data_IF_847252040909
#
_entry.id   IF_847252040909
#
_cell.length_a   1.000
_cell.length_b   1.000
_cell.length_c   1.000
_cell.angle_alpha   90.00
_cell.angle_beta   90.00
_cell.angle_gamma   90.00
#
_symmetry.space_group_name_H-M   'P 1'
#
loop_
_entity.id
_entity.type
_entity.pdbx_description
1 polymer ?
#
# COMPACT_ATOMS: atom_id res chain seq x y z
N UNK A 1 4.55 -20.20 -46.04
CA UNK A 1 4.27 -22.14 -46.24
C UNK A 1 4.76 -22.29 -44.35
N UNK A 2 3.53 -23.27 -43.78
CA UNK A 2 4.02 -23.43 -42.64
C UNK A 2 4.74 -24.63 -42.39
N UNK A 3 5.58 -24.93 -41.50
CA UNK A 3 5.54 -26.63 -40.34
C UNK A 3 4.47 -26.73 -39.59
N UNK A 4 4.40 -28.00 -40.20
CA UNK A 4 3.57 -28.85 -38.89
C UNK A 4 4.36 -29.73 -38.21
N UNK A 5 3.85 -30.19 -37.25
CA UNK A 5 4.76 -31.34 -36.48
C UNK A 5 3.19 -32.26 -35.96
N UNK A 6 3.67 -33.12 -36.25
CA UNK A 6 2.96 -34.55 -35.91
C UNK A 6 1.86 -34.44 -35.11
N UNK A 7 0.98 -35.04 -35.42
CA UNK A 7 -0.04 -35.73 -34.18
C UNK A 7 0.16 -37.27 -33.99
N UNK A 8 0.22 -37.62 -32.99
CA UNK A 8 0.17 -38.74 -32.36
C UNK A 8 -1.35 -39.66 -32.33
N UNK A 9 -1.68 -40.21 -33.48
CA UNK A 9 -2.88 -41.43 -32.62
C UNK A 9 -2.88 -42.32 -31.89
N UNK A 10 -3.75 -42.29 -30.87
CA UNK A 10 -3.40 -42.83 -29.16
C UNK A 10 -5.01 -43.86 -29.58
N UNK A 11 -4.68 -45.01 -30.23
CA UNK A 11 -5.56 -46.14 -30.48
C UNK A 11 -6.55 -46.42 -28.84
N UNK A 12 -8.00 -45.83 -29.48
CA UNK A 12 -8.92 -46.44 -28.36
C UNK A 12 -9.24 -47.57 -28.31
N UNK A 13 -9.03 -48.11 -27.19
CA UNK A 13 -9.60 -49.35 -26.26
C UNK A 13 -10.52 -49.18 -25.47
N UNK A 14 -11.53 -49.08 -25.19
CA UNK A 14 -12.59 -49.32 -24.55
C UNK A 14 -12.16 -49.63 -22.86
N UNK A 15 -12.50 -48.70 -22.21
CA UNK A 15 -13.01 -49.20 -20.96
C UNK A 15 -13.79 -48.05 -20.00
N UNK A 16 -15.31 -48.63 -19.58
CA UNK A 16 -15.87 -47.68 -19.07
C UNK A 16 -15.36 -46.35 -17.47
N UNK A 17 -16.11 -45.74 -17.40
CA UNK A 17 -15.87 -44.39 -16.11
C UNK A 17 -15.29 -43.72 -16.41
N UNK A 18 -16.10 -42.25 -16.34
CA UNK A 18 -15.79 -41.16 -15.61
C UNK A 18 -14.93 -40.05 -15.93
N UNK A 19 -15.12 -39.24 -15.70
CA UNK A 19 -14.75 -37.77 -15.56
C UNK A 19 -14.28 -37.08 -17.09
N UNK A 20 -15.23 -36.57 -17.74
CA UNK A 20 -14.56 -35.32 -18.26
C UNK A 20 -14.95 -33.60 -17.39
N UNK A 21 -13.81 -33.65 -16.66
CA UNK A 21 -13.16 -32.90 -16.12
C UNK A 21 -12.89 -32.02 -17.08
N UNK A 22 -13.98 -31.20 -17.11
CA UNK A 22 -13.70 -29.30 -17.74
C UNK A 22 -13.21 -29.04 -16.37
N UNK A 23 -12.41 -28.67 -16.48
CA UNK A 23 -11.26 -27.79 -15.61
C UNK A 23 -11.76 -26.35 -16.55
N UNK A 24 -12.60 -25.64 -16.29
CA UNK A 24 -13.07 -24.53 -16.24
C UNK A 24 -12.37 -23.65 -15.27
N UNK A 25 -10.95 -23.09 -15.94
CA UNK A 25 -9.73 -22.59 -15.20
C UNK A 25 -10.98 -21.20 -14.33
N UNK A 26 -11.86 -20.96 -13.27
CA UNK A 26 -12.20 -20.03 -13.20
C UNK A 26 -11.38 -18.51 -12.49
N UNK A 27 -10.53 -18.43 -13.79
CA UNK A 27 -9.81 -16.86 -13.45
C UNK A 27 -11.03 -15.97 -12.46
N UNK A 28 -10.74 -16.27 -11.61
CA UNK A 28 -11.76 -14.95 -10.86
C UNK A 28 -11.48 -13.28 -11.19
N UNK A 29 -12.83 -13.06 -11.22
CA UNK A 29 -12.27 -11.52 -11.64
C UNK A 29 -11.49 -10.99 -10.85
N UNK A 30 -10.65 -9.76 -10.96
CA UNK A 30 -10.51 -9.07 -10.08
C UNK A 30 -11.35 -8.48 -9.38
N UNK A 31 -11.25 -8.36 -7.71
CA UNK A 31 -12.39 -7.86 -7.00
C UNK A 31 -12.32 -5.85 -7.69
N UNK A 32 -13.62 -5.90 -8.27
CA UNK A 32 -13.56 -4.59 -8.88
C UNK A 32 -13.22 -3.09 -7.20
N UNK A 33 -12.86 -3.37 -5.76
CA UNK A 33 -12.62 -2.51 -5.06
C UNK A 33 -11.60 -2.89 -4.88
N UNK A 34 -11.05 -3.91 -4.68
CA UNK A 34 -9.44 -3.81 -5.27
C UNK A 34 -8.54 -3.07 -6.15
N UNK A 35 -9.06 -3.32 -7.04
CA UNK A 35 -8.74 -2.69 -8.22
C UNK A 35 -8.77 -1.31 -8.43
N UNK A 36 -9.76 -0.94 -7.55
CA UNK A 36 -10.49 0.91 -7.65
C UNK A 36 -8.92 1.67 -6.40
N UNK A 37 -8.71 0.65 -5.32
CA UNK A 37 -7.78 0.79 -3.90
C UNK A 37 -6.17 0.51 -5.04
N UNK A 38 -6.12 0.39 -5.95
CA UNK A 38 -5.03 0.06 -6.70
C UNK A 38 -4.81 1.06 -7.41
N UNK A 39 -5.66 1.15 -7.90
CA UNK A 39 -5.35 2.30 -8.99
C UNK A 39 -5.41 3.78 -8.24
N UNK A 40 -5.88 3.77 -7.15
CA UNK A 40 -5.75 5.09 -6.42
C UNK A 40 -3.86 4.86 -5.64
N UNK A 41 -3.63 4.03 -5.21
CA UNK A 41 -2.33 3.71 -4.67
C UNK A 41 -1.30 4.35 -6.04
N UNK A 42 -1.27 3.42 -6.98
CA UNK A 42 -0.35 3.89 -8.23
C UNK A 42 -0.41 5.35 -8.72
N UNK A 43 -1.82 5.92 -8.59
CA UNK A 43 -1.89 7.12 -9.40
C UNK A 43 -1.16 8.12 -8.02
N UNK A 44 -1.61 7.73 -6.60
CA UNK A 44 -1.13 8.64 -5.69
C UNK A 44 1.19 8.42 -5.61
N UNK A 45 1.33 7.37 -6.05
CA UNK A 45 2.96 6.95 -6.55
C UNK A 45 3.14 8.03 -7.73
N UNK A 46 2.16 8.01 -8.66
CA UNK A 46 3.12 9.06 -9.81
C UNK A 46 2.81 10.31 -9.41
N UNK A 47 2.48 10.75 -8.87
CA UNK A 47 2.23 12.36 -7.99
C UNK A 47 3.24 12.51 -7.11
N UNK A 48 3.10 11.69 -6.48
CA UNK A 48 3.55 12.53 -4.99
C UNK A 48 4.95 11.41 -4.58
N UNK A 49 5.32 10.34 -5.04
CA UNK A 49 6.56 9.70 -5.02
C UNK A 49 7.90 10.41 -5.24
N UNK A 50 7.95 11.00 -6.01
CA UNK A 50 9.00 12.33 -6.77
C UNK A 50 9.35 13.08 -5.50
N UNK A 51 9.05 13.47 -4.70
CA UNK A 51 9.04 14.46 -3.45
C UNK A 51 9.33 13.38 -2.48
N UNK A 52 9.45 12.38 -1.92
CA UNK A 52 9.96 11.22 -1.04
C UNK A 52 11.65 11.69 -0.70
N UNK A 53 12.36 11.51 -1.58
CA UNK A 53 13.56 11.74 -1.43
C UNK A 53 14.34 12.85 -1.37
N UNK A 54 13.68 14.12 -1.83
CA UNK A 54 14.20 15.35 -1.36
C UNK A 54 13.70 15.90 -0.75
N UNK A 55 12.02 15.86 -0.10
CA UNK A 55 11.34 16.67 0.76
C UNK A 55 10.49 15.65 1.63
N UNK A 56 10.23 14.58 2.21
CA UNK A 56 9.68 14.21 3.27
C UNK A 56 7.98 14.85 3.45
N UNK A 57 8.24 16.26 4.11
CA UNK A 57 7.38 16.55 4.35
C UNK A 57 6.07 17.48 2.46
N UNK A 58 6.89 17.56 1.64
CA UNK A 58 6.27 17.78 0.46
C UNK A 58 5.68 16.55 -0.19
N UNK A 59 6.12 15.36 -0.10
CA UNK A 59 5.28 13.90 -0.25
C UNK A 59 4.12 13.74 0.92
N UNK A 60 4.62 13.62 2.35
CA UNK A 60 3.57 14.14 2.81
C UNK A 60 1.86 14.83 2.69
N UNK A 61 2.56 16.07 2.52
CA UNK A 61 1.59 16.99 2.02
C UNK A 61 0.89 16.75 0.73
N UNK A 62 1.58 16.75 0.02
CA UNK A 62 0.82 15.82 -1.34
C UNK A 62 -0.50 14.75 -1.34
N UNK A 63 0.34 13.83 -0.06
CA UNK A 63 -0.80 12.43 -0.38
C UNK A 63 -1.96 13.04 1.00
N UNK A 64 -2.25 14.08 1.73
CA UNK A 64 -2.92 14.38 2.51
C UNK A 64 -3.92 15.42 1.71
N UNK A 65 -3.32 16.49 0.62
CA UNK A 65 -4.40 16.64 -0.35
C UNK A 65 -4.94 15.88 -1.32
N UNK A 66 -4.73 14.94 -1.82
CA UNK A 66 -4.83 13.69 -2.68
C UNK A 66 -5.86 13.22 -1.58
N UNK A 67 -5.85 12.93 -0.38
CA UNK A 67 -6.69 12.34 0.63
C UNK A 67 -7.97 12.98 0.74
N UNK A 68 -7.75 14.36 0.81
CA UNK A 68 -8.25 15.35 0.77
C UNK A 68 -9.42 15.41 0.14
N UNK A 69 -8.98 15.39 -1.42
CA UNK A 69 -9.85 15.42 -2.48
C UNK A 69 -10.59 14.42 -2.62
N UNK A 70 -10.30 13.22 -2.42
CA UNK A 70 -10.99 12.14 -2.32
C UNK A 70 -12.05 11.65 -0.93
N UNK A 71 -12.01 12.27 -0.37
CA UNK A 71 -12.94 12.37 0.87
C UNK A 71 -14.24 11.44 0.78
N UNK A 72 -15.13 12.14 -0.69
CA UNK A 72 -16.18 11.21 -0.71
C UNK A 72 -16.35 9.80 -1.59
N UNK A 73 -15.20 9.01 -1.88
CA UNK A 73 -14.51 8.49 -2.28
C UNK A 73 -13.66 7.69 -1.29
N UNK A 74 -14.47 6.63 -0.66
CA UNK A 74 -13.52 5.85 0.56
C UNK A 74 -12.46 5.02 -0.01
N UNK A 75 -13.13 4.04 -0.95
CA UNK A 75 -11.50 2.96 -1.78
C UNK A 75 -10.65 3.91 -2.24
N UNK A 76 -11.08 4.62 -2.77
CA UNK A 76 -9.80 5.51 -3.96
C UNK A 76 -8.68 6.07 -2.53
N UNK A 77 -9.44 6.85 -1.37
CA UNK A 77 -9.25 7.67 -0.06
C UNK A 77 -8.30 6.16 0.68
N UNK A 78 -8.62 5.18 0.45
CA UNK A 78 -8.01 4.22 1.30
C UNK A 78 -6.51 3.78 0.61
N UNK A 79 -6.77 3.83 -1.10
CA UNK A 79 -5.67 3.43 -1.97
C UNK A 79 -4.59 4.46 -1.54
N UNK A 80 -4.58 6.06 -1.10
CA UNK A 80 -4.06 6.76 -1.31
C UNK A 80 -3.30 6.90 0.08
N UNK A 81 -4.02 6.43 0.85
CA UNK A 81 -3.97 6.10 2.91
C UNK A 81 -2.83 4.96 3.09
N UNK A 82 -3.11 4.38 1.96
CA UNK A 82 -1.77 2.90 2.23
C UNK A 82 -1.10 2.91 1.25
N UNK A 83 -0.90 3.34 0.42
CA UNK A 83 0.11 3.54 -0.87
C UNK A 83 0.83 4.71 0.47
N UNK A 84 0.79 6.09 0.83
CA UNK A 84 1.42 6.77 2.07
C UNK A 84 2.48 6.25 2.85
N UNK A 85 1.31 5.52 3.75
CA UNK A 85 2.20 4.15 4.61
C UNK A 85 3.26 3.43 4.02
N UNK A 86 2.90 2.58 3.00
CA UNK A 86 3.97 1.80 2.39
C UNK A 86 5.32 2.50 2.05
N UNK A 87 4.86 3.24 0.98
CA UNK A 87 5.78 4.55 0.90
C UNK A 87 6.72 5.36 2.09
N UNK A 88 6.26 5.51 3.41
CA UNK A 88 7.17 6.04 4.17
C UNK A 88 7.88 4.70 5.11
N UNK A 89 7.20 3.91 5.40
CA UNK A 89 7.79 2.57 5.50
C UNK A 89 9.34 2.28 4.86
N UNK A 90 9.07 2.49 3.52
CA UNK A 90 10.34 1.87 2.86
C UNK A 90 11.60 2.95 3.26
N UNK A 91 11.67 4.25 3.52
CA UNK A 91 12.49 4.86 3.59
C UNK A 91 12.42 5.02 5.35
N UNK A 92 11.67 4.70 6.06
CA UNK A 92 12.68 4.32 7.44
C UNK A 92 13.83 3.85 7.54
N UNK A 93 13.56 3.00 6.78
CA UNK A 93 14.95 1.70 6.71
C UNK A 93 16.16 2.43 5.86
N UNK A 94 16.26 3.37 5.14
CA UNK A 94 17.18 4.28 4.96
C UNK A 94 17.22 5.92 5.63
N UNK A 95 16.92 5.79 6.72
CA UNK A 95 17.37 6.94 7.79
C UNK A 95 16.46 8.04 7.50
N UNK A 96 15.56 8.33 6.69
CA UNK A 96 15.42 9.52 6.02
C UNK A 96 14.41 10.03 6.94
N UNK A 97 14.62 11.80 7.67
CA UNK A 97 14.06 12.35 8.73
C UNK A 97 12.47 12.18 8.22
N UNK A 98 11.65 12.05 9.07
CA UNK A 98 10.18 11.88 9.66
C UNK A 98 9.43 10.59 8.82
N UNK A 99 10.16 9.93 8.50
CA UNK A 99 9.56 8.98 7.39
C UNK A 99 9.05 8.42 8.45
N UNK A 100 9.25 7.83 9.41
CA UNK A 100 8.76 7.34 10.72
C UNK A 100 7.51 7.84 11.41
N UNK A 101 7.03 9.39 11.67
CA UNK A 101 5.86 9.89 12.33
C UNK A 101 4.70 10.00 10.68
N UNK A 102 5.28 10.12 9.80
CA UNK A 102 4.87 10.23 8.41
C UNK A 102 3.96 8.50 8.15
N UNK A 103 4.68 7.62 8.15
CA UNK A 103 3.73 6.46 8.26
C UNK A 103 3.25 6.42 9.70
N UNK A 104 3.37 6.62 11.02
CA UNK A 104 2.74 6.13 11.78
C UNK A 104 1.18 7.34 11.87
N UNK A 105 1.50 8.54 10.97
CA UNK A 105 0.57 9.60 10.22
C UNK A 105 -0.82 8.47 9.66
N UNK A 106 -0.45 7.89 8.19
CA UNK A 106 -1.23 7.04 7.70
C UNK A 106 -1.46 5.94 7.68
N UNK A 107 -0.78 5.22 8.82
CA UNK A 107 -1.09 4.30 9.65
C UNK A 107 -2.67 4.72 10.48
N UNK A 108 -2.90 5.39 11.56
CA UNK A 108 -3.98 5.74 12.00
C UNK A 108 -4.99 5.87 10.83
N UNK A 109 -4.87 6.56 9.92
CA UNK A 109 -6.21 7.11 8.72
C UNK A 109 -6.43 6.02 7.89
N UNK A 110 -5.36 5.39 7.31
CA UNK A 110 -5.80 4.04 6.56
C UNK A 110 -6.28 2.97 7.61
N UNK A 111 -5.71 2.79 8.91
CA UNK A 111 -6.73 1.90 9.42
C UNK A 111 -8.15 2.07 10.18
N UNK A 112 -8.63 3.58 10.18
CA UNK A 112 -9.76 3.74 10.71
C UNK A 112 -10.61 3.97 8.79
N UNK A 113 -9.78 3.98 7.59
CA UNK A 113 -10.98 3.96 6.48
C UNK A 113 -11.17 2.61 6.12
N UNK A 114 -10.28 1.60 6.51
CA UNK A 114 -10.05 0.17 6.15
C UNK A 114 -11.09 -0.69 6.99
N UNK A 115 -11.08 0.05 8.46
CA UNK A 115 -12.11 -0.94 9.18
C UNK A 115 -13.65 -0.24 9.13
N UNK A 116 -13.54 0.46 7.92
CA UNK A 116 -15.37 1.05 8.01
C UNK A 116 -15.72 0.61 6.27
N UNK A 117 -14.53 0.36 5.98
CA UNK A 117 -14.84 -0.23 4.36
C UNK A 117 -14.95 -2.11 4.60
N UNK A 118 -14.44 -2.24 5.87
CA UNK A 118 -14.73 -3.83 5.87
C UNK A 118 -13.18 -4.70 5.46
N UNK A 119 -12.13 -4.36 4.75
CA UNK A 119 -11.20 -5.10 3.90
C UNK A 119 -10.27 -5.44 5.10
N UNK A 120 -10.20 -6.71 4.68
CA UNK A 120 -8.79 -7.48 5.44
C UNK A 120 -7.44 -6.53 5.03
N UNK A 121 -6.71 -7.50 6.08
CA UNK A 121 -5.44 -6.60 5.84
C UNK A 121 -4.17 -7.39 4.74
N UNK A 122 -4.43 -8.86 4.51
CA UNK A 122 -3.88 -9.44 3.76
C UNK A 122 -4.17 -9.08 1.55
N UNK A 123 -5.57 -8.53 1.83
CA UNK A 123 -6.62 -8.36 0.60
C UNK A 123 -6.28 -6.87 0.29
N UNK A 124 -5.56 -6.09 1.37
CA UNK A 124 -5.50 -4.72 1.69
C UNK A 124 -3.66 -4.69 0.41
N UNK A 125 -2.95 -5.84 1.01
CA UNK A 125 -1.33 -5.90 1.02
C UNK A 125 -1.52 -5.88 -0.54
N UNK A 126 -2.08 -6.81 -1.28
CA UNK A 126 -1.97 -6.96 -2.61
C UNK A 126 -1.91 -5.87 -3.49
N UNK A 127 -2.96 -4.72 -2.98
CA UNK A 127 -2.98 -3.47 -3.95
C UNK A 127 -1.88 -2.38 -4.37
N UNK A 128 -0.98 -2.79 -3.62
CA UNK A 128 0.42 -2.41 -3.66
C UNK A 128 1.45 -3.32 -3.58
N UNK A 129 2.02 -3.03 -4.83
CA UNK A 129 3.31 -4.02 -5.28
C UNK A 129 4.11 -4.41 -4.01
N UNK A 130 4.76 -5.26 -4.01
CA UNK A 130 5.98 -5.82 -2.43
C UNK A 130 5.55 -7.07 -2.03
N UNK A 131 6.54 -7.09 -0.94
CA UNK A 131 6.52 -8.80 0.44
C UNK A 131 5.17 -8.11 1.07
N UNK A 132 4.05 -8.89 1.38
CA UNK A 132 3.36 -8.51 2.05
C UNK A 132 3.36 -9.30 3.33
N UNK A 133 4.43 -10.33 3.45
CA UNK A 133 4.60 -11.03 5.01
C UNK A 133 5.90 -9.88 5.25
N UNK A 134 6.25 -9.30 4.47
CA UNK A 134 7.42 -8.29 5.66
C UNK A 134 6.27 -7.29 6.06
N UNK A 135 5.28 -6.52 4.99
CA UNK A 135 4.57 -5.71 4.82
C UNK A 135 4.00 -5.45 6.41
N UNK A 136 3.39 -6.45 6.45
CA UNK A 136 2.07 -6.81 7.51
C UNK A 136 2.66 -7.05 8.97
N UNK A 137 4.17 -7.75 8.82
CA UNK A 137 4.99 -7.66 9.78
C UNK A 137 5.40 -6.54 10.67
N UNK A 138 6.19 -5.25 9.65
CA UNK A 138 6.71 -4.04 9.60
C UNK A 138 4.86 -3.29 10.38
N UNK A 139 3.93 -3.48 9.79
CA UNK A 139 2.67 -2.78 10.13
C UNK A 139 2.22 -3.25 11.55
N UNK A 140 2.80 -4.84 12.22
CA UNK A 140 1.77 -4.89 13.31
C UNK A 140 3.26 -4.49 14.30
N UNK A 141 4.54 -4.36 14.07
CA UNK A 141 5.75 -3.72 14.86
C UNK A 141 5.16 -2.58 14.91
N UNK A 142 4.87 -1.14 14.19
CA UNK A 142 4.58 -0.07 14.26
C UNK A 142 3.33 0.42 15.22
N UNK A 143 2.26 -0.80 15.23
CA UNK A 143 0.93 -0.55 15.67
C UNK A 143 1.41 -0.87 17.21
N UNK A 144 2.14 -1.78 17.76
CA UNK A 144 2.63 -1.59 18.90
C UNK A 144 3.23 -0.75 19.37
N UNK A 145 4.04 -0.81 19.10
CA UNK A 145 5.62 0.75 18.74
C UNK A 145 5.30 1.62 18.02
N UNK A 146 4.37 2.61 18.26
CA UNK A 146 4.39 3.97 17.27
C UNK A 146 5.55 4.87 17.63
N UNK A 147 5.99 5.74 16.60
CA UNK A 147 6.98 6.50 17.11
C UNK A 147 6.33 7.61 18.17
N UNK A 148 7.42 7.69 18.78
CA UNK A 148 6.67 8.83 20.04
C UNK A 148 6.93 10.13 19.47
N UNK A 149 6.24 10.93 19.49
CA UNK A 149 5.77 12.58 19.46
C UNK A 149 6.90 13.31 19.85
N UNK A 150 8.00 13.69 19.12
CA UNK A 150 9.26 14.97 19.59
C UNK A 150 7.64 16.11 19.82
N UNK A 151 7.46 16.72 20.96
CA UNK A 151 6.84 17.72 21.29
C UNK A 151 8.05 18.58 20.84
N UNK A 152 7.90 19.70 20.45
CA UNK A 152 8.61 20.70 19.85
C UNK A 152 8.49 22.58 21.18
N UNK A 153 9.64 22.45 21.40
CA UNK A 153 9.93 23.70 22.42
C UNK A 153 10.49 25.22 21.39
N UNK A 154 9.73 26.15 21.49
CA UNK A 154 10.45 27.49 20.99
C UNK A 154 11.38 28.13 22.15
N UNK A 155 12.78 27.77 22.00
CA UNK A 155 13.98 28.43 22.86
C UNK A 155 14.22 29.68 22.20
N UNK A 156 14.70 30.97 23.21
CA UNK A 156 15.12 32.08 22.53
C UNK A 156 16.34 32.36 23.18
N UNK A 157 17.67 32.18 23.15
CA UNK A 157 18.50 32.37 23.55
C UNK A 157 19.58 33.99 22.80
N UNK A 158 19.85 34.66 23.59
CA UNK A 158 20.52 36.43 23.05
C UNK A 158 19.53 36.57 21.71
N UNK A 159 18.14 36.75 21.89
CA UNK A 159 17.27 36.95 20.80
C UNK A 159 17.21 36.51 19.36
N UNK A 160 17.91 34.97 19.89
CA UNK A 160 17.76 34.01 18.13
C UNK A 160 16.72 33.25 18.65
N UNK A 161 15.82 33.06 18.38
CA UNK A 161 14.77 31.99 18.79
C UNK A 161 14.62 30.74 17.87
N UNK A 162 15.00 29.46 18.20
CA UNK A 162 15.21 28.23 17.71
C UNK A 162 13.88 27.25 17.98
N UNK A 163 13.53 26.25 17.54
CA UNK A 163 12.49 24.95 17.61
C UNK A 163 13.48 23.96 18.24
N UNK A 164 13.22 23.58 20.00
CA UNK A 164 14.69 22.57 20.21
C UNK A 164 13.45 21.23 20.64
N UNK A 165 13.46 20.10 20.38
CA UNK A 165 12.67 19.09 21.40
C UNK A 165 12.37 19.57 22.98
N UNK A 166 10.90 19.15 23.19
CA UNK A 166 10.77 19.43 24.68
C UNK A 166 11.63 18.04 25.58
N UNK A 167 11.99 18.19 26.45
CA UNK A 167 12.64 17.15 27.30
C UNK A 167 11.39 16.72 28.41
#
# INVERSE_FOLDING_TARGET
>A
MPFLPAIPVCRITTSLLGCTLLLASAWAAPDARLQTIAEAAHAAQDQCFKHMYRDPNAYAQCLRDLRTTQAATPLKKLGTEYFAFVGALSYIRVGHMNADQIAAEFLKDYRQTQKKIGLGDAALCSTVPGDCTVRLAQTREMELAPPKAVSMRMQCVAGVCSLVPAR
#
